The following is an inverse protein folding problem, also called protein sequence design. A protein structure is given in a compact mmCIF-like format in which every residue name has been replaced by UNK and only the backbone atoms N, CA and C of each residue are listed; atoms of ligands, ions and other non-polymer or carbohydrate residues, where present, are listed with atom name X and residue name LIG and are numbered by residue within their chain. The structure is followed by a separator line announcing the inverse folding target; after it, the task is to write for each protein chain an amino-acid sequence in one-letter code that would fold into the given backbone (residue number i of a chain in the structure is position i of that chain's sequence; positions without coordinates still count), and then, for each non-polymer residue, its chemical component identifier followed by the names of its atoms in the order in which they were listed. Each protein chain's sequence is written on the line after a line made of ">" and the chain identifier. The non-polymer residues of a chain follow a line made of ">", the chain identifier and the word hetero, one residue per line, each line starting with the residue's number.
data_IF_118552712580
#
_entry.id   IF_118552712580
#
_cell.length_a   1.000
_cell.length_b   1.000
_cell.length_c   1.000
_cell.angle_alpha   90.00
_cell.angle_beta   90.00
_cell.angle_gamma   90.00
#
_symmetry.space_group_name_H-M   'P 1'
#
loop_
_entity.id
_entity.type
_entity.pdbx_description
1 polymer ?
#
# COMPACT_ATOMS: atom_id res chain seq x y z
N UNK A 1 -9.12 -30.28 -12.51
CA UNK A 1 -7.75 -29.88 -11.36
C UNK A 1 -7.76 -28.32 -11.79
N UNK A 2 -7.83 -27.82 -12.99
CA UNK A 2 -7.30 -26.58 -12.91
C UNK A 2 -7.98 -25.34 -12.20
N UNK A 3 -9.53 -25.66 -12.05
CA UNK A 3 -10.27 -24.92 -11.31
C UNK A 3 -9.93 -24.66 -9.74
N UNK A 4 -10.00 -26.14 -9.30
CA UNK A 4 -9.40 -26.79 -7.70
C UNK A 4 -7.97 -25.64 -7.55
N UNK A 5 -7.01 -25.53 -8.79
CA UNK A 5 -6.26 -25.07 -8.38
C UNK A 5 -6.32 -23.30 -8.15
N UNK A 6 -7.09 -22.85 -8.68
CA UNK A 6 -7.39 -21.49 -9.38
C UNK A 6 -8.03 -21.39 -7.76
N UNK A 7 -9.23 -22.09 -7.07
CA UNK A 7 -9.81 -22.11 -6.01
C UNK A 7 -8.98 -22.45 -4.53
N UNK A 8 -7.87 -22.83 -4.81
CA UNK A 8 -7.00 -22.70 -3.69
C UNK A 8 -5.89 -21.55 -4.23
N UNK A 9 -5.69 -21.05 -5.23
CA UNK A 9 -4.89 -19.92 -5.31
C UNK A 9 -5.62 -18.50 -4.43
N UNK A 10 -7.49 -18.48 -4.80
CA UNK A 10 -8.42 -17.46 -4.34
C UNK A 10 -7.99 -17.89 -2.62
N UNK A 11 -7.80 -18.99 -2.21
CA UNK A 11 -7.95 -18.91 -0.41
C UNK A 11 -6.59 -18.28 0.15
N UNK A 12 -5.93 -18.75 -1.04
CA UNK A 12 -4.53 -18.28 -0.65
C UNK A 12 -4.12 -16.93 -0.58
N UNK A 13 -4.72 -16.01 -1.41
CA UNK A 13 -4.58 -14.92 -1.92
C UNK A 13 -5.34 -14.04 -0.94
N UNK A 14 -6.44 -14.67 -0.32
CA UNK A 14 -7.10 -14.18 0.68
C UNK A 14 -6.97 -13.76 2.08
N UNK A 15 -6.78 -15.14 2.48
CA UNK A 15 -5.53 -15.37 3.62
C UNK A 15 -4.36 -14.72 3.70
N UNK A 16 -3.22 -14.12 2.40
CA UNK A 16 -2.52 -13.33 2.80
C UNK A 16 -2.73 -11.99 2.96
N UNK A 17 -3.80 -11.56 2.67
CA UNK A 17 -4.20 -9.75 2.61
C UNK A 17 -5.10 -9.81 3.76
N UNK A 18 -5.78 -10.72 4.36
CA UNK A 18 -6.43 -10.67 5.65
C UNK A 18 -5.00 -10.28 6.47
N UNK A 19 -3.95 -10.96 6.36
CA UNK A 19 -2.76 -11.08 7.10
C UNK A 19 -2.08 -9.89 7.28
N UNK A 20 -1.85 -9.29 6.06
CA UNK A 20 -1.80 -8.20 5.59
C UNK A 20 -2.29 -7.02 6.33
N UNK A 21 -3.50 -6.90 6.47
CA UNK A 21 -4.32 -6.01 6.76
C UNK A 21 -4.68 -6.14 8.60
N UNK A 22 -4.12 -6.95 9.02
CA UNK A 22 -3.90 -7.09 10.53
C UNK A 22 -2.69 -6.42 10.87
N UNK A 23 -1.68 -6.76 10.15
CA UNK A 23 -0.38 -5.84 10.49
C UNK A 23 -0.60 -4.57 10.40
N UNK A 24 -0.56 -4.59 9.03
CA UNK A 24 -0.73 -2.74 8.55
C UNK A 24 -1.85 -2.23 9.70
N UNK A 25 -3.07 -2.83 10.34
CA UNK A 25 -3.74 -2.26 11.46
C UNK A 25 -3.06 -2.14 12.37
N UNK A 26 -2.22 -3.33 13.03
CA UNK A 26 -1.16 -2.67 14.28
C UNK A 26 -0.03 -1.84 14.10
N UNK A 27 0.13 -1.49 12.80
CA UNK A 27 1.09 -0.84 12.85
C UNK A 27 0.37 0.95 12.51
N UNK A 28 -1.19 1.13 12.30
CA UNK A 28 -1.60 2.17 12.23
C UNK A 28 -1.97 2.42 10.86
N UNK A 29 -1.48 2.02 9.61
CA UNK A 29 -1.36 2.31 8.31
C UNK A 29 -2.91 1.81 7.86
N UNK A 30 -4.00 2.96 7.97
CA UNK A 30 -5.01 3.27 7.61
C UNK A 30 -5.26 3.11 5.66
N UNK A 31 -6.33 2.27 5.64
CA UNK A 31 -6.56 2.19 4.22
C UNK A 31 -6.28 3.49 2.97
N UNK A 32 -6.22 4.53 3.91
CA UNK A 32 -6.37 5.78 3.06
C UNK A 32 -4.70 6.14 2.20
N UNK A 33 -3.60 5.40 3.30
CA UNK A 33 -2.23 5.11 2.88
C UNK A 33 -2.23 4.33 2.01
N UNK A 34 -2.28 3.08 1.59
CA UNK A 34 -2.64 2.54 0.46
C UNK A 34 -2.79 2.99 -0.64
N UNK A 35 -3.73 3.72 -0.79
CA UNK A 35 -3.91 4.92 -2.12
C UNK A 35 -2.86 5.51 -2.52
N UNK A 36 -2.52 6.46 -1.15
CA UNK A 36 -0.98 7.22 -0.42
C UNK A 36 -0.38 6.64 -1.24
N UNK A 37 0.03 5.39 -1.66
CA UNK A 37 1.11 4.87 -1.86
C UNK A 37 1.46 4.80 -3.17
N UNK A 38 0.01 4.37 -3.64
CA UNK A 38 0.23 4.08 -5.66
C UNK A 38 0.15 5.32 -5.82
N UNK A 39 -0.43 6.31 -5.06
CA UNK A 39 -0.26 7.75 -6.17
C UNK A 39 1.41 8.40 -5.59
N UNK A 40 1.82 8.29 -4.87
CA UNK A 40 3.72 8.52 -4.38
C UNK A 40 3.99 7.70 -5.43
N UNK A 41 4.02 6.03 -5.31
CA UNK A 41 5.16 5.11 -6.22
C UNK A 41 4.30 6.01 -7.78
N UNK A 42 3.20 6.75 -8.30
CA UNK A 42 3.18 7.26 -9.88
C UNK A 42 4.05 8.47 -10.15
N UNK A 43 4.53 9.18 -8.74
CA UNK A 43 5.12 10.28 -8.86
C UNK A 43 3.69 11.68 -8.95
N UNK A 44 3.07 11.37 -7.93
CA UNK A 44 2.23 12.39 -7.39
C UNK A 44 2.99 13.53 -6.12
N UNK A 45 2.67 14.89 -6.39
CA UNK A 45 3.28 15.64 -5.33
C UNK A 45 2.36 15.35 -3.76
N UNK A 46 2.88 15.87 -3.36
CA UNK A 46 2.18 15.58 -1.61
C UNK A 46 0.99 16.27 -1.48
N UNK A 47 0.67 17.30 -2.29
CA UNK A 47 -0.71 18.13 -2.09
C UNK A 47 -1.84 17.25 -3.08
N UNK A 48 -1.70 17.08 -4.00
CA UNK A 48 -2.55 16.21 -4.83
C UNK A 48 -2.72 14.62 -4.09
N UNK A 49 -2.08 14.15 -3.29
CA UNK A 49 -2.43 13.24 -2.96
C UNK A 49 -2.98 13.30 -1.42
N UNK A 50 -2.70 14.47 -0.63
CA UNK A 50 -3.67 14.56 0.45
C UNK A 50 -5.03 14.75 0.03
N UNK A 51 -4.91 16.11 -0.94
CA UNK A 51 -6.15 16.46 -1.58
C UNK A 51 -6.95 14.83 -2.18
N UNK A 52 -6.63 14.35 -2.90
CA UNK A 52 -7.42 12.81 -2.78
C UNK A 52 -7.43 11.64 -2.20
N UNK A 53 -6.50 11.23 -0.75
CA UNK A 53 -6.80 10.74 -0.04
C UNK A 53 -7.58 11.36 1.15
N UNK A 54 -7.95 12.47 1.10
CA UNK A 54 -8.40 13.16 2.37
C UNK A 54 -7.25 13.07 3.70
N UNK A 55 -5.91 12.86 3.22
CA UNK A 55 -5.12 12.60 4.77
C UNK A 55 -4.36 14.35 4.66
N UNK A 56 -3.36 14.62 6.05
CA UNK A 56 -2.62 15.86 5.81
C UNK A 56 -1.68 15.56 4.76
N UNK A 57 -0.59 16.97 4.45
CA UNK A 57 0.14 17.64 3.54
C UNK A 57 1.47 16.77 4.28
N UNK A 58 1.45 16.66 5.41
CA UNK A 58 2.58 16.33 5.89
C UNK A 58 2.82 14.65 6.23
N UNK A 59 1.74 13.68 6.36
CA UNK A 59 1.53 12.38 5.82
C UNK A 59 1.70 12.07 4.37
N UNK A 60 1.18 13.09 3.31
CA UNK A 60 1.11 12.98 1.86
C UNK A 60 2.89 13.30 1.67
N UNK A 61 3.33 13.49 2.16
CA UNK A 61 5.48 13.83 2.35
C UNK A 61 5.69 12.50 2.70
N UNK A 62 5.45 12.31 4.11
CA UNK A 62 6.27 11.19 4.69
C UNK A 62 5.69 10.01 3.77
N UNK A 63 4.74 9.34 3.30
CA UNK A 63 4.34 8.77 2.35
C UNK A 63 5.29 9.01 0.92
N UNK A 64 5.66 9.83 0.56
CA UNK A 64 6.54 10.03 -0.56
C UNK A 64 7.98 9.69 -0.65
N UNK A 65 8.34 10.22 0.79
CA UNK A 65 9.85 9.88 1.39
C UNK A 65 9.71 8.16 1.50
N UNK A 66 8.77 7.60 2.06
CA UNK A 66 8.95 6.26 2.47
C UNK A 66 8.82 5.55 0.84
N UNK A 67 8.14 5.94 0.29
CA UNK A 67 8.32 5.18 -1.50
C UNK A 67 9.51 5.26 -2.09
N UNK A 68 10.24 6.65 -1.95
CA UNK A 68 11.83 7.15 -2.77
C UNK A 68 12.57 6.15 -1.93
N UNK A 69 12.53 5.42 -0.37
CA UNK A 69 13.09 4.90 0.23
C UNK A 69 13.07 3.67 -0.05
N UNK A 70 12.20 2.47 0.16
CA UNK A 70 11.86 1.20 -0.65
C UNK A 70 12.39 1.35 -1.96
N UNK A 71 12.13 2.04 -2.79
CA UNK A 71 12.55 1.96 -4.69
C UNK A 71 13.95 1.88 -4.16
N UNK A 72 14.84 2.21 -3.44
CA UNK A 72 16.29 2.58 -2.94
C UNK A 72 16.96 1.06 -2.60
N UNK A 73 15.53 -0.09 -2.33
CA UNK A 73 16.34 -1.06 -1.30
C UNK A 73 15.68 -2.27 -1.96
N UNK A 74 15.60 -2.65 -3.25
CA UNK A 74 15.07 -3.26 -4.11
C UNK A 74 16.32 -4.03 -5.12
N UNK A 75 17.45 -3.39 -4.66
CA UNK A 75 18.73 -3.63 -5.90
C UNK A 75 20.15 -3.60 -5.13
N UNK A 76 19.94 -4.43 -3.83
CA UNK A 76 21.46 -4.82 -2.74
C UNK A 76 21.48 -6.01 -2.25
#
# INVERSE_FOLDING_TARGET
>A
MQRQVIDDLVDSVRTLREQLEANLSGQGVSPEYDEALVFARRGLDAEAIAERCGITVAEAELVRSMTQRGAGQEDA
#
